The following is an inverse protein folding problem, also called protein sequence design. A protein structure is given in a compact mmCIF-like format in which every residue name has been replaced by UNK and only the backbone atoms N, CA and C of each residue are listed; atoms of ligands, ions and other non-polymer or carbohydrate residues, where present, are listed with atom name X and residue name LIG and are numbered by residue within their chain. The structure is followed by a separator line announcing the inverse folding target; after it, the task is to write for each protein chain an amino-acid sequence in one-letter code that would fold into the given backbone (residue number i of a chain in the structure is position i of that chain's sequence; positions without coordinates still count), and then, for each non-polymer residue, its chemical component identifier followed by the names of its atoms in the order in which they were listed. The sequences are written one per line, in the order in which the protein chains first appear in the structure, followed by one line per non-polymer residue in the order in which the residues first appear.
data_IF_662920346084
#
_entry.id   IF_662920346084
#
_cell.length_a   1.000
_cell.length_b   1.000
_cell.length_c   1.000
_cell.angle_alpha   90.00
_cell.angle_beta   90.00
_cell.angle_gamma   90.00
#
_symmetry.space_group_name_H-M   'P 1'
#
loop_
_entity.id
_entity.type
_entity.pdbx_description
1 polymer ?
#
# COMPACT_ATOMS: atom_id res chain seq x y z
N UNK A 1 -21.82 -8.36 17.87
CA UNK A 1 -21.06 -9.01 16.72
C UNK A 1 -21.39 -7.87 15.25
N UNK A 2 -20.76 -7.68 14.25
CA UNK A 2 -21.34 -6.93 13.10
C UNK A 2 -21.90 -8.12 11.87
N UNK A 3 -22.88 -7.33 11.52
CA UNK A 3 -23.82 -7.46 10.47
C UNK A 3 -23.12 -7.76 9.22
N UNK A 4 -23.34 -8.40 8.19
CA UNK A 4 -22.54 -8.23 6.95
C UNK A 4 -22.55 -7.25 6.26
N UNK A 5 -23.66 -7.06 5.86
CA UNK A 5 -23.97 -5.37 5.51
C UNK A 5 -23.20 -4.61 6.28
N UNK A 6 -22.79 -4.19 8.00
CA UNK A 6 -21.96 -3.39 8.51
C UNK A 6 -20.71 -3.55 8.14
N UNK A 7 -20.26 -4.90 7.44
CA UNK A 7 -18.76 -5.17 7.55
C UNK A 7 -18.31 -4.83 5.89
N UNK A 8 -19.59 -4.96 4.79
CA UNK A 8 -19.00 -4.56 3.87
C UNK A 8 -19.24 -3.22 3.72
N UNK A 9 -19.46 -2.07 4.44
CA UNK A 9 -19.81 -0.42 4.47
C UNK A 9 -18.48 -0.52 5.01
N UNK A 10 -17.74 -0.94 6.36
CA UNK A 10 -16.49 -0.42 7.00
C UNK A 10 -15.40 -0.95 6.40
N UNK A 11 -15.31 -1.92 5.49
CA UNK A 11 -14.25 -2.17 4.84
C UNK A 11 -14.29 -1.05 3.37
N UNK A 12 -15.64 -0.86 2.52
CA UNK A 12 -15.72 0.11 1.69
C UNK A 12 -14.95 1.53 2.22
N UNK A 13 -15.53 1.74 3.35
CA UNK A 13 -14.68 2.78 4.21
C UNK A 13 -13.09 2.96 4.40
N UNK A 14 -13.00 1.36 4.64
CA UNK A 14 -11.75 1.26 4.89
C UNK A 14 -10.49 1.99 3.32
N UNK A 15 -11.14 0.98 2.51
CA UNK A 15 -10.29 1.41 1.20
C UNK A 15 -10.15 2.75 0.84
N UNK A 16 -11.69 3.40 0.96
CA UNK A 16 -11.66 5.14 0.60
C UNK A 16 -10.49 5.88 1.59
N UNK A 17 -10.60 5.25 3.02
CA UNK A 17 -9.49 6.06 3.69
C UNK A 17 -8.09 5.75 2.83
N UNK A 18 -7.87 4.65 2.81
CA UNK A 18 -6.23 4.65 2.17
C UNK A 18 -6.02 4.89 0.67
N UNK A 19 -7.02 4.52 0.13
CA UNK A 19 -6.82 4.91 -1.59
C UNK A 19 -7.25 6.27 -2.00
N UNK A 20 -7.94 7.38 -1.27
CA UNK A 20 -8.12 8.56 -1.53
C UNK A 20 -7.57 9.48 -0.65
N UNK A 21 -7.44 9.05 0.46
CA UNK A 21 -6.90 10.16 1.87
C UNK A 21 -5.33 9.44 1.75
N UNK A 22 -5.43 8.54 1.11
CA UNK A 22 -3.30 8.45 1.45
C UNK A 22 -3.10 8.05 2.83
N UNK A 23 -3.93 7.53 3.67
CA UNK A 23 -3.22 7.49 5.09
C UNK A 23 -2.16 6.75 5.35
N UNK A 24 -2.31 5.31 3.97
CA UNK A 24 -1.23 4.66 4.32
C UNK A 24 0.51 5.41 4.07
N UNK A 25 0.42 6.77 3.59
CA UNK A 25 1.72 7.18 3.61
C UNK A 25 2.56 7.29 4.69
N UNK A 26 1.60 7.44 5.61
CA UNK A 26 1.96 7.55 6.72
C UNK A 26 3.40 6.50 7.86
N UNK A 27 4.21 6.71 7.78
CA UNK A 27 4.92 5.27 8.37
C UNK A 27 4.76 4.92 9.59
N UNK A 28 4.05 5.77 10.27
CA UNK A 28 3.69 6.02 11.83
C UNK A 28 2.51 5.02 12.11
N UNK A 29 1.38 4.62 10.78
CA UNK A 29 0.02 4.41 10.73
C UNK A 29 0.28 2.98 11.67
N UNK A 30 -1.28 2.86 12.45
CA UNK A 30 -1.46 1.54 12.84
C UNK A 30 -2.75 1.52 12.90
N UNK A 31 -2.79 0.06 12.83
CA UNK A 31 -4.26 -0.84 13.29
C UNK A 31 -5.46 -0.28 14.19
N UNK A 32 -5.03 0.52 15.02
CA UNK A 32 -5.53 0.91 16.43
C UNK A 32 -5.52 2.43 16.02
N UNK A 33 -5.12 3.40 15.05
CA UNK A 33 -5.38 4.67 14.21
C UNK A 33 -6.56 4.51 13.44
N UNK A 34 -6.24 3.36 12.34
CA UNK A 34 -6.86 3.05 11.49
C UNK A 34 -8.62 2.95 12.01
N UNK A 35 -8.76 1.88 12.84
CA UNK A 35 -9.63 1.40 13.73
C UNK A 35 -10.63 3.01 14.18
N UNK A 36 -9.79 3.50 14.94
CA UNK A 36 -10.05 5.30 15.43
C UNK A 36 -10.79 5.78 14.67
N UNK A 37 -10.09 6.29 13.52
CA UNK A 37 -10.37 6.79 12.23
C UNK A 37 -11.88 6.66 11.82
N UNK A 38 -12.35 4.97 11.87
CA UNK A 38 -13.85 4.47 11.34
C UNK A 38 -14.56 4.05 11.90
N UNK A 39 -14.51 4.54 13.66
CA UNK A 39 -15.57 4.80 14.59
C UNK A 39 -15.55 3.01 15.00
N UNK A 40 -14.45 1.85 15.00
CA UNK A 40 -13.99 0.55 15.15
C UNK A 40 -13.36 0.31 16.41
N UNK A 41 -13.03 -0.75 16.40
CA UNK A 41 -11.89 -1.39 17.32
C UNK A 41 -10.76 -1.72 16.22
N UNK A 42 -9.63 -2.75 16.43
CA UNK A 42 -8.60 -3.23 15.82
C UNK A 42 -9.03 -4.44 15.77
N UNK A 43 -9.98 -5.06 16.66
CA UNK A 43 -9.96 -6.56 16.65
C UNK A 43 -11.16 -6.89 15.30
N UNK A 44 -12.62 -5.65 15.32
CA UNK A 44 -13.41 -5.87 14.23
C UNK A 44 -12.66 -5.36 12.39
N UNK A 45 -11.33 -4.36 13.14
CA UNK A 45 -10.57 -3.90 11.69
C UNK A 45 -9.89 -5.37 10.99
N UNK A 46 -9.10 -6.13 11.95
CA UNK A 46 -8.48 -7.21 11.73
C UNK A 46 -9.33 -8.64 10.92
N UNK A 47 -10.41 -8.62 11.36
CA UNK A 47 -11.51 -9.48 11.08
C UNK A 47 -11.59 -9.09 9.98
N UNK A 48 -12.49 -8.15 9.20
CA UNK A 48 -12.31 -7.50 8.33
C UNK A 48 -11.34 -7.62 6.92
N UNK A 49 -10.72 -7.22 7.65
CA UNK A 49 -9.51 -7.01 6.31
C UNK A 49 -9.18 -9.15 6.13
N UNK A 50 -8.93 -9.59 7.03
CA UNK A 50 -8.59 -10.94 6.95
C UNK A 50 -9.99 -11.69 6.04
N UNK A 51 -10.97 -11.33 6.62
CA UNK A 51 -12.41 -11.80 5.93
C UNK A 51 -12.38 -11.86 4.04
N UNK A 52 -12.10 -10.73 3.99
CA UNK A 52 -12.18 -9.71 2.81
C UNK A 52 -10.62 -9.63 2.10
N UNK A 53 -9.71 -10.13 2.34
CA UNK A 53 -8.53 -9.80 1.87
C UNK A 53 -7.49 -11.08 1.68
N UNK A 54 -7.75 -11.77 3.14
CA UNK A 54 -7.06 -13.16 3.42
C UNK A 54 -5.62 -12.76 4.02
N UNK A 55 -5.00 -10.90 4.19
CA UNK A 55 -4.21 -10.42 4.70
C UNK A 55 -4.38 -9.89 6.13
N UNK A 56 -2.89 -9.55 6.82
CA UNK A 56 -2.82 -8.98 8.15
C UNK A 56 -3.50 -7.42 7.37
N UNK A 57 -3.26 -6.89 9.05
CA UNK A 57 -3.16 -5.45 8.75
C UNK A 57 -2.07 -4.58 7.79
N UNK A 58 -1.11 -5.08 8.10
CA UNK A 58 0.40 -4.43 7.72
C UNK A 58 0.25 -4.73 5.73
N UNK A 59 -0.17 -6.10 5.68
CA UNK A 59 0.29 -6.75 4.26
C UNK A 59 -0.69 -6.16 3.34
N UNK A 60 -2.08 -5.58 4.27
CA UNK A 60 -3.11 -5.00 3.20
C UNK A 60 -2.26 -3.50 2.65
N UNK A 61 -1.99 -2.79 4.46
CA UNK A 61 -1.81 -1.83 3.71
C UNK A 61 -0.24 -1.55 2.82
N UNK A 62 0.52 -2.25 3.40
CA UNK A 62 1.93 -1.96 2.16
C UNK A 62 1.43 -2.57 0.80
N UNK A 63 0.37 -3.35 0.53
CA UNK A 63 -0.71 -3.35 -0.95
C UNK A 63 -0.20 -2.32 -1.33
N UNK A 64 -0.98 -1.20 -0.56
CA UNK A 64 -1.19 -0.07 -1.35
C UNK A 64 -0.10 1.13 -1.56
N UNK A 65 1.03 0.73 -0.28
CA UNK A 65 2.31 1.65 -0.99
C UNK A 65 2.89 0.83 -2.11
N UNK A 66 2.80 -0.55 -2.30
CA UNK A 66 3.49 -1.05 -3.50
C UNK A 66 3.03 -0.37 -4.45
N UNK A 67 1.48 -0.64 -4.68
CA UNK A 67 0.68 -0.23 -6.27
C UNK A 67 1.12 1.21 -5.92
N UNK A 68 1.38 1.81 -5.19
CA UNK A 68 1.64 3.50 -5.54
C UNK A 68 2.93 3.83 -6.22
N UNK A 69 4.32 2.87 -5.84
CA UNK A 69 5.52 2.96 -6.15
C UNK A 69 5.24 2.24 -7.40
N UNK A 70 4.21 1.27 -7.76
CA UNK A 70 4.34 0.78 -9.33
C UNK A 70 3.74 2.38 -9.57
N UNK A 71 2.96 2.83 -9.38
CA UNK A 71 2.01 3.86 -10.78
C UNK A 71 3.60 4.90 -10.59
N UNK A 72 4.51 5.24 -9.72
CA UNK A 72 5.39 6.27 -9.83
C UNK A 72 6.62 5.80 -11.13
N UNK A 73 7.08 4.19 -10.51
CA UNK A 73 8.19 3.76 -11.41
C UNK A 73 7.57 3.40 -12.83
N UNK A 74 6.29 3.64 -13.37
CA UNK A 74 5.86 3.36 -14.44
C UNK A 74 5.61 4.85 -15.15
N UNK A 75 6.04 5.58 -14.93
CA UNK A 75 6.17 6.88 -15.58
C UNK A 75 7.98 7.36 -15.60
N UNK A 76 8.41 7.09 -17.29
CA UNK A 76 9.71 7.22 -17.62
C UNK A 76 10.34 8.32 -17.04
N UNK A 77 9.59 9.24 -16.80
CA UNK A 77 10.61 10.33 -16.53
C UNK A 77 10.54 10.78 -15.38
N UNK A 78 10.21 9.54 -14.50
CA UNK A 78 10.46 9.87 -13.02
C UNK A 78 12.06 9.71 -12.14
N UNK A 79 12.03 10.25 -11.83
CA UNK A 79 13.84 10.48 -11.14
C UNK A 79 13.78 10.28 -9.80
N UNK A 80 13.11 10.13 -9.00
CA UNK A 80 12.66 10.71 -7.77
C UNK A 80 13.45 9.29 -7.07
N UNK A 81 14.87 9.53 -6.13
CA UNK A 81 15.68 8.76 -5.98
C UNK A 81 14.87 7.40 -5.31
N UNK A 82 15.12 6.21 -5.10
CA UNK A 82 14.12 5.14 -4.66
C UNK A 82 14.06 5.39 -2.63
N UNK A 83 14.83 5.78 -2.26
CA UNK A 83 15.25 6.03 -0.69
C UNK A 83 13.83 6.95 -0.80
N UNK A 84 13.73 7.93 -1.36
CA UNK A 84 12.86 9.04 -0.99
C UNK A 84 11.26 8.28 -1.88
N UNK A 85 11.42 7.27 -2.25
CA UNK A 85 9.93 7.11 -2.80
C UNK A 85 9.41 6.18 -1.56
N UNK A 86 10.32 5.50 -0.97
CA UNK A 86 10.19 4.47 -0.29
C UNK A 86 9.84 5.51 1.12
N UNK A 87 10.25 6.09 1.60
CA UNK A 87 10.04 6.87 2.40
C UNK A 87 8.86 8.01 2.91
N UNK A 88 8.26 8.31 1.71
CA UNK A 88 7.43 9.21 1.14
C UNK A 88 6.04 8.37 1.18
N UNK A 89 6.25 7.02 0.59
CA UNK A 89 5.19 5.89 0.58
C UNK A 89 4.64 5.41 2.08
N UNK A 90 5.61 5.75 2.96
CA UNK A 90 5.48 5.74 4.36
C UNK A 90 6.22 3.87 4.76
N UNK A 91 6.71 3.41 3.50
CA UNK A 91 7.93 2.20 4.04
C UNK A 91 8.55 2.56 5.27
N UNK A 92 9.07 1.45 6.05
CA UNK A 92 9.64 1.58 7.65
C UNK A 92 11.03 1.35 7.20
N UNK A 93 11.34 0.41 5.91
CA UNK A 93 12.87 -0.08 5.30
C UNK A 93 12.54 -0.07 3.97
N UNK A 94 13.77 0.22 3.57
CA UNK A 94 14.37 -0.08 2.21
C UNK A 94 14.18 -1.95 2.04
N UNK A 95 14.48 -2.62 3.02
CA UNK A 95 13.99 -3.89 3.06
C UNK A 95 12.63 -4.30 2.96
N UNK A 96 11.95 -3.86 3.58
CA UNK A 96 10.37 -3.93 3.01
C UNK A 96 9.78 -3.56 1.92
N UNK A 97 10.69 -2.04 1.22
CA UNK A 97 9.83 -1.82 0.19
C UNK A 97 10.71 -2.70 -1.17
N UNK A 98 11.55 -3.35 -1.08
CA UNK A 98 12.35 -4.36 -1.96
C UNK A 98 11.55 -5.22 -2.33
N UNK A 99 10.96 -6.35 -1.02
CA UNK A 99 10.99 -7.60 -0.77
C UNK A 99 9.21 -7.28 -1.20
N UNK A 100 8.53 -6.31 -0.69
CA UNK A 100 7.35 -6.38 -2.09
C UNK A 100 7.60 -5.69 -2.86
N UNK A 101 7.53 -4.82 -3.19
CA UNK A 101 7.73 -4.58 -4.83
C UNK A 101 8.15 -5.86 -5.73
N UNK A 102 9.20 -6.17 -5.19
CA UNK A 102 10.04 -7.84 -5.77
C UNK A 102 8.25 -8.51 -6.28
N UNK A 103 7.73 -8.91 -4.70
CA UNK A 103 6.45 -9.77 -4.95
C UNK A 103 5.34 -9.83 -5.70
N UNK A 104 5.18 -8.30 -5.97
CA UNK A 104 4.12 -7.72 -6.84
C UNK A 104 4.58 -7.61 -8.48
N UNK A 105 5.84 -7.59 -9.03
CA UNK A 105 5.97 -7.13 -10.53
C UNK A 105 7.28 -8.34 -10.46
N UNK A 106 7.82 -8.88 -9.46
CA UNK A 106 9.20 -9.75 -10.00
C UNK A 106 10.18 -9.23 -10.48
N UNK A 107 10.38 -8.06 -10.31
CA UNK A 107 11.70 -7.09 -10.33
C UNK A 107 11.62 -6.01 -9.20
N UNK A 108 12.97 -5.89 -8.85
CA UNK A 108 13.54 -4.93 -8.10
C UNK A 108 13.02 -3.63 -8.24
N UNK A 109 12.65 -2.18 -7.55
CA UNK A 109 12.44 -0.83 -7.76
C UNK A 109 13.71 -0.59 -8.82
N UNK A 110 14.64 -0.90 -9.21
CA UNK A 110 15.99 -0.22 -9.90
C UNK A 110 15.84 -0.81 -11.38
N UNK A 111 15.30 -2.05 -11.47
CA UNK A 111 15.32 -3.11 -12.46
C UNK A 111 14.21 -2.84 -13.08
N UNK A 112 12.73 -2.98 -12.27
CA UNK A 112 11.61 -1.92 -12.82
C UNK A 112 12.05 -0.50 -13.76
N UNK A 113 12.54 0.39 -12.93
CA UNK A 113 12.76 1.97 -13.70
C UNK A 113 13.31 1.59 -14.35
N UNK A 114 14.70 1.08 -14.78
CA UNK A 114 15.67 1.02 -15.47
C UNK A 114 14.96 0.41 -17.18
N UNK A 115 13.58 -0.84 -16.83
CA UNK A 115 13.05 -1.48 -17.99
C UNK A 115 11.70 -0.88 -18.51
N UNK A 116 11.22 0.10 -17.83
CA UNK A 116 10.58 1.16 -17.97
C UNK A 116 11.25 2.50 -18.90
N UNK A 117 12.28 3.08 -18.67
CA UNK A 117 12.95 3.78 -19.50
C UNK A 117 13.21 3.01 -20.92
N UNK A 118 13.93 1.86 -20.44
CA UNK A 118 14.68 1.31 -21.97
C UNK A 118 13.43 0.96 -22.74
N UNK A 119 12.28 1.01 -22.14
CA UNK A 119 10.94 0.63 -23.26
C UNK A 119 10.61 2.16 -23.86
N UNK A 120 11.04 2.84 -22.94
CA UNK A 120 10.18 4.40 -23.33
C UNK A 120 11.49 4.71 -24.57
N UNK A 121 12.64 4.57 -24.44
CA UNK A 121 13.77 5.16 -25.44
C UNK A 121 13.74 4.59 -26.86
N UNK A 122 13.11 3.23 -26.89
CA UNK A 122 12.92 2.26 -27.69
C UNK A 122 11.57 2.84 -28.42
N UNK A 123 10.50 3.71 -28.18
CA UNK A 123 9.74 4.19 -28.94
C UNK A 123 10.18 5.43 -30.07
#
# INVERSE_FOLDING_TARGET
SLTDEKKQDLFLRLETLLREEKVFTDNLLTKEKVAEMLGTNRTYLSQIINEQTKQTFTQFVNGFRTKEAVRLLSDPDNQTPLKAISAELGFNSMTTFYSQFQAATGMTPAQYRNKVQELHKNR
#
